data_IF_378406668448
#
_entry.id   IF_378406668448
#
_cell.length_a   1.000
_cell.length_b   1.000
_cell.length_c   1.000
_cell.angle_alpha   90.00
_cell.angle_beta   90.00
_cell.angle_gamma   90.00
#
_symmetry.space_group_name_H-M   'P 1'
#
loop_
_entity.id
_entity.type
_entity.pdbx_description
1 polymer ?
#
# COMPACT_ATOMS: atom_id res chain seq x y z
N UNK A 1 3.07 13.89 21.23
CA UNK A 1 2.31 13.16 22.89
C UNK A 1 1.11 13.82 22.89
N UNK A 2 -0.21 13.65 22.87
CA UNK A 2 -1.33 14.18 23.69
C UNK A 2 -0.91 14.71 25.12
N UNK A 3 -1.18 15.54 25.62
CA UNK A 3 -0.98 15.13 27.16
C UNK A 3 -2.14 14.60 27.87
N UNK A 4 -0.98 13.62 28.83
CA UNK A 4 -1.74 12.57 29.45
C UNK A 4 -2.36 11.32 28.84
N UNK A 5 -1.96 11.02 27.71
CA UNK A 5 -2.30 9.78 27.01
C UNK A 5 -1.14 8.98 26.61
N UNK A 6 -0.59 8.11 26.77
CA UNK A 6 0.46 7.18 26.18
C UNK A 6 -0.13 6.35 25.17
N UNK A 7 0.27 5.85 24.39
CA UNK A 7 0.07 4.18 23.40
C UNK A 7 0.73 3.79 23.13
N UNK A 8 1.11 2.81 23.11
CA UNK A 8 2.32 2.15 23.28
C UNK A 8 2.07 1.06 21.59
N UNK A 9 2.40 1.92 20.73
CA UNK A 9 2.73 1.48 19.19
C UNK A 9 3.56 0.88 18.74
N UNK A 10 4.36 1.72 18.87
CA UNK A 10 5.45 1.49 17.97
C UNK A 10 6.60 0.22 18.27
N UNK A 11 6.77 -0.51 17.60
CA UNK A 11 7.26 -1.64 18.09
C UNK A 11 8.80 -1.65 17.61
N UNK A 12 10.03 -1.32 18.67
CA UNK A 12 11.20 -1.14 18.41
C UNK A 12 12.30 -2.43 18.58
N UNK A 13 12.67 -2.68 17.47
CA UNK A 13 13.39 -4.53 17.11
C UNK A 13 14.25 -4.34 18.79
N UNK A 14 14.30 -5.51 19.31
CA UNK A 14 14.92 -5.10 20.35
C UNK A 14 16.25 -6.57 19.88
N UNK A 15 17.65 -6.32 19.89
CA UNK A 15 18.48 -7.09 19.32
C UNK A 15 19.47 -7.71 20.07
N UNK A 16 19.10 -9.06 20.26
CA UNK A 16 19.89 -9.78 21.25
C UNK A 16 20.56 -11.26 20.38
N UNK A 17 21.36 -11.83 20.66
CA UNK A 17 21.84 -13.35 19.76
C UNK A 17 20.78 -14.28 20.47
N UNK A 18 20.59 -15.13 19.70
CA UNK A 18 19.76 -16.18 20.19
C UNK A 18 19.90 -16.93 21.34
N UNK A 19 19.01 -16.73 21.73
CA UNK A 19 19.05 -17.55 23.25
C UNK A 19 19.65 -16.40 24.71
N UNK A 20 20.18 -15.36 24.27
CA UNK A 20 21.14 -13.97 24.91
C UNK A 20 19.34 -13.41 25.59
N UNK A 21 19.70 -13.33 26.89
CA UNK A 21 18.46 -12.20 27.63
C UNK A 21 18.83 -11.04 26.92
N UNK A 22 17.16 -10.45 26.39
CA UNK A 22 16.71 -8.90 26.04
C UNK A 22 17.05 -7.46 27.49
N UNK A 23 17.70 -7.07 27.37
CA UNK A 23 17.90 -5.91 28.09
C UNK A 23 17.18 -4.82 27.87
N UNK A 24 15.94 -4.21 28.68
CA UNK A 24 15.20 -3.07 28.43
C UNK A 24 15.91 -1.84 29.55
N UNK A 25 16.84 -1.47 29.04
CA UNK A 25 17.15 -0.46 29.96
C UNK A 25 16.72 0.65 30.48
N UNK A 26 16.41 0.81 31.77
CA UNK A 26 15.58 1.95 32.83
C UNK A 26 15.99 3.61 32.10
N UNK A 27 15.13 4.18 31.47
CA UNK A 27 16.29 5.52 31.23
C UNK A 27 16.78 5.92 29.78
N UNK A 28 16.66 4.54 29.00
CA UNK A 28 17.09 4.86 27.55
C UNK A 28 15.90 6.32 26.76
N UNK A 29 16.43 6.80 25.93
CA UNK A 29 15.67 8.01 25.21
C UNK A 29 13.79 7.38 25.34
N UNK A 30 13.71 6.58 24.80
CA UNK A 30 12.28 5.56 24.58
C UNK A 30 11.49 5.11 25.63
N UNK A 31 11.94 4.91 26.76
CA UNK A 31 11.39 4.65 28.04
C UNK A 31 11.71 5.41 29.23
N UNK A 32 10.53 6.69 29.26
CA UNK A 32 10.62 7.44 30.47
C UNK A 32 10.22 7.13 31.71
N UNK A 33 10.72 7.59 32.44
CA UNK A 33 11.13 7.17 33.89
C UNK A 33 9.46 7.05 34.72
N UNK A 34 8.92 7.73 33.85
CA UNK A 34 7.11 7.80 34.34
C UNK A 34 6.34 6.90 33.63
N UNK A 35 6.55 5.97 32.90
CA UNK A 35 6.04 5.08 32.62
C UNK A 35 5.70 3.79 33.54
N UNK A 36 4.66 3.53 33.56
CA UNK A 36 4.26 2.59 34.69
C UNK A 36 4.31 0.97 34.28
N UNK A 37 4.06 0.83 32.76
CA UNK A 37 4.07 -0.21 32.52
C UNK A 37 5.22 -0.65 30.60
N UNK A 38 5.91 -1.24 30.19
CA UNK A 38 6.29 -1.98 29.22
C UNK A 38 5.99 -3.07 28.30
N UNK A 39 5.57 -3.16 27.60
CA UNK A 39 5.02 -4.10 26.53
C UNK A 39 6.09 -4.51 26.13
N UNK A 40 6.46 -5.84 25.86
CA UNK A 40 7.07 -6.31 24.65
C UNK A 40 6.47 -7.23 23.70
N UNK A 41 6.17 -7.13 22.27
CA UNK A 41 5.87 -8.00 21.49
C UNK A 41 6.38 -8.86 21.50
N UNK A 42 6.24 -10.22 20.63
CA UNK A 42 6.84 -11.17 20.59
C UNK A 42 6.60 -12.11 19.25
N UNK A 43 6.73 -11.64 18.48
CA UNK A 43 6.44 -12.73 17.03
C UNK A 43 7.35 -14.03 17.30
N UNK A 44 6.41 -15.73 16.88
CA UNK A 44 6.68 -16.92 16.97
C UNK A 44 6.91 -17.11 15.81
N UNK A 45 7.87 -17.54 15.02
CA UNK A 45 7.56 -17.77 13.36
C UNK A 45 7.45 -19.10 14.01
N UNK A 46 6.52 -20.28 12.81
CA UNK A 46 5.96 -21.33 13.27
C UNK A 46 7.05 -22.08 12.58
N UNK A 47 7.62 -22.91 12.12
CA UNK A 47 7.84 -24.10 11.53
C UNK A 47 7.09 -25.43 11.25
N UNK A 48 7.20 -26.26 10.11
CA UNK A 48 7.06 -27.66 10.32
C UNK A 48 7.01 -28.44 11.05
N UNK A 49 5.57 -29.08 11.51
CA UNK A 49 5.49 -29.83 12.67
C UNK A 49 5.32 -29.54 14.06
N UNK A 50 5.26 -30.52 15.15
CA UNK A 50 4.71 -30.25 16.49
C UNK A 50 5.67 -29.32 17.14
N UNK A 51 5.29 -28.04 17.90
CA UNK A 51 6.21 -27.22 18.62
C UNK A 51 5.98 -27.67 19.52
N UNK A 52 7.79 -27.88 20.45
CA UNK A 52 7.90 -27.92 21.64
C UNK A 52 7.44 -26.52 22.71
N UNK A 53 6.59 -26.88 23.77
CA UNK A 53 5.98 -25.67 24.91
C UNK A 53 7.79 -24.90 24.65
N UNK A 54 7.26 -23.42 24.55
CA UNK A 54 8.73 -22.58 24.74
C UNK A 54 8.14 -22.14 26.53
N UNK A 55 9.40 -21.29 26.94
CA UNK A 55 9.28 -20.59 27.91
C UNK A 55 9.79 -18.90 28.02
N UNK A 56 9.04 -18.29 28.10
CA UNK A 56 9.42 -16.81 28.20
C UNK A 56 9.47 -16.61 29.72
N UNK A 57 10.97 -16.07 29.55
CA UNK A 57 11.14 -15.71 30.94
C UNK A 57 11.58 -14.13 31.08
N UNK A 58 10.93 -13.72 31.86
CA UNK A 58 11.42 -12.16 32.50
C UNK A 58 11.57 -11.79 34.24
N UNK A 59 12.61 -11.24 33.73
CA UNK A 59 12.97 -10.63 35.25
C UNK A 59 13.92 -9.63 35.40
N UNK A 60 13.37 -9.18 36.62
CA UNK A 60 13.61 -7.62 36.49
C UNK A 60 14.11 -7.65 38.94
N UNK A 61 15.22 -6.84 38.98
CA UNK A 61 15.47 -6.55 40.63
C UNK A 61 16.01 -8.34 41.02
N UNK A 62 16.67 -9.49 40.50
CA UNK A 62 16.01 -10.54 41.12
C UNK A 62 15.33 -11.87 40.86
N UNK A 63 13.75 -10.85 40.79
CA UNK A 63 12.69 -11.59 40.90
C UNK A 63 12.47 -11.99 38.98
N UNK A 64 11.96 -13.48 39.05
CA UNK A 64 12.05 -14.28 37.80
C UNK A 64 10.91 -14.28 37.65
N UNK A 65 9.96 -14.33 36.56
CA UNK A 65 8.94 -14.57 36.34
C UNK A 65 8.66 -15.50 35.02
N UNK A 66 7.99 -16.29 35.04
CA UNK A 66 7.74 -17.25 33.82
C UNK A 66 6.43 -17.32 32.88
N UNK A 67 6.33 -17.62 31.96
CA UNK A 67 5.57 -17.63 30.95
C UNK A 67 5.58 -18.77 30.09
N UNK A 68 4.77 -19.86 30.08
CA UNK A 68 4.87 -21.11 28.89
C UNK A 68 3.87 -20.86 28.03
N UNK A 69 4.68 -20.82 26.46
CA UNK A 69 3.76 -21.16 25.53
C UNK A 69 3.30 -22.39 24.84
N UNK A 70 2.35 -22.78 24.85
CA UNK A 70 2.28 -23.87 24.02
C UNK A 70 1.57 -23.74 22.58
N UNK A 71 1.86 -24.09 21.84
CA UNK A 71 1.96 -23.78 20.23
C UNK A 71 1.48 -25.11 20.05
N UNK A 72 -0.01 -25.25 18.97
CA UNK A 72 -0.28 -26.02 18.48
C UNK A 72 -0.13 -25.74 16.61
N UNK A 73 0.64 -26.42 16.07
CA UNK A 73 0.69 -26.53 14.63
C UNK A 73 -0.20 -27.47 13.91
N UNK A 74 -0.88 -26.91 13.04
CA UNK A 74 -1.91 -27.76 12.10
C UNK A 74 -1.05 -27.95 10.77
N UNK A 75 -1.42 -29.45 10.57
CA UNK A 75 -0.43 -30.02 9.47
C UNK A 75 -1.04 -29.32 8.17
N UNK A 76 -0.51 -28.46 7.10
CA UNK A 76 -0.91 -28.11 6.32
C UNK A 76 0.00 -27.03 5.39
N UNK A 77 -0.22 -26.41 4.27
CA UNK A 77 0.52 -25.59 3.74
C UNK A 77 -0.70 -24.04 3.29
N UNK A 78 -0.28 -22.94 3.96
CA UNK A 78 -0.89 -21.79 3.43
C UNK A 78 -1.12 -21.40 2.71
N UNK A 79 -2.72 -20.94 2.52
CA UNK A 79 -2.64 -20.25 1.13
C UNK A 79 -2.00 -18.92 0.89
N UNK A 80 -1.62 -18.39 -0.29
CA UNK A 80 -1.73 -16.89 -0.58
C UNK A 80 -2.56 -16.07 0.20
N UNK A 81 -1.79 -14.69 0.80
CA UNK A 81 -2.63 -14.10 0.69
C UNK A 81 -4.16 -13.67 -0.27
N UNK A 82 -4.86 -13.42 0.55
CA UNK A 82 -6.29 -13.19 -0.39
C UNK A 82 -6.33 -12.13 -0.73
N UNK A 83 -5.49 -10.51 -0.34
CA UNK A 83 -5.79 -9.61 -0.63
C UNK A 83 -4.22 -8.80 0.13
N UNK A 84 -3.78 -7.94 -0.55
CA UNK A 84 -2.94 -6.93 0.17
C UNK A 84 -3.18 -5.78 0.38
N UNK A 85 -2.47 -5.26 1.24
CA UNK A 85 -2.41 -3.88 2.22
C UNK A 85 -1.52 -2.76 1.13
N UNK A 86 -1.78 -1.60 0.59
CA UNK A 86 -1.35 -0.78 -0.40
C UNK A 86 -1.24 0.30 0.91
N UNK A 87 0.26 0.41 0.70
CA UNK A 87 1.03 1.85 1.57
C UNK A 87 1.18 2.85 0.27
N UNK A 88 0.00 4.21 0.27
CA UNK A 88 -0.28 4.34 -0.62
C UNK A 88 1.40 6.19 -0.22
N UNK A 89 2.43 6.80 -0.75
CA UNK A 89 3.09 7.72 -0.11
C UNK A 89 3.60 8.36 -1.22
N UNK A 90 3.73 9.69 -1.02
CA UNK A 90 4.19 11.13 -1.95
C UNK A 90 6.04 10.51 -1.81
N UNK A 91 5.90 10.18 -3.26
CA UNK A 91 7.59 10.33 -3.37
C UNK A 91 8.34 9.64 -2.38
N UNK A 92 9.63 10.08 -1.28
CA UNK A 92 10.82 9.66 -0.70
C UNK A 92 10.54 9.58 0.58
N UNK A 93 9.74 10.54 0.81
CA UNK A 93 8.99 11.00 2.13
C UNK A 93 9.14 10.17 2.98
N UNK A 94 9.27 8.73 3.32
CA UNK A 94 8.95 8.00 4.28
C UNK A 94 10.56 7.93 4.22
N UNK A 95 11.61 8.10 3.30
CA UNK A 95 13.16 8.34 4.05
C UNK A 95 13.56 9.62 4.87
N UNK A 96 12.57 10.57 5.15
CA UNK A 96 13.23 11.65 5.52
C UNK A 96 14.16 12.11 6.54
N UNK A 97 13.53 10.96 7.34
CA UNK A 97 14.52 10.75 8.70
C UNK A 97 15.68 10.26 9.21
N UNK A 98 16.19 9.87 7.82
CA UNK A 98 17.45 9.82 7.63
C UNK A 98 18.21 10.46 8.04
N UNK A 99 19.30 10.01 8.66
CA UNK A 99 20.48 10.79 9.19
C UNK A 99 21.22 11.72 7.79
N UNK A 100 20.85 12.81 7.91
CA UNK A 100 21.87 13.94 6.69
C UNK A 100 23.27 13.43 5.72
N UNK A 101 24.03 12.67 6.67
CA UNK A 101 24.95 12.32 6.33
C UNK A 101 25.09 10.83 6.36
N UNK A 102 24.17 10.22 6.04
CA UNK A 102 24.35 8.89 5.14
C UNK A 102 24.45 8.91 4.02
N UNK A 103 24.87 8.12 3.79
CA UNK A 103 26.10 7.77 2.18
C UNK A 103 24.66 7.25 0.97
N UNK A 104 25.05 7.15 0.05
CA UNK A 104 24.08 6.70 -1.18
C UNK A 104 23.47 5.25 -0.82
N UNK A 105 24.18 4.32 -0.67
CA UNK A 105 24.48 2.81 -0.48
C UNK A 105 23.47 2.83 0.66
N UNK A 106 23.94 3.41 1.78
CA UNK A 106 22.76 3.32 3.33
C UNK A 106 21.84 3.64 2.79
N UNK A 107 21.34 4.56 2.38
CA UNK A 107 20.01 4.76 1.92
C UNK A 107 19.61 4.50 1.23
N UNK A 108 19.89 3.23 0.08
CA UNK A 108 19.37 2.51 -0.22
C UNK A 108 19.17 0.83 0.46
N UNK A 109 19.94 1.35 1.22
CA UNK A 109 19.68 -0.36 2.63
C UNK A 109 18.62 0.32 3.48
N UNK A 110 18.64 1.09 3.61
CA UNK A 110 17.50 1.72 4.71
C UNK A 110 16.19 1.41 3.97
N UNK A 111 16.15 1.71 2.46
CA UNK A 111 14.73 1.48 1.76
C UNK A 111 14.60 0.41 1.47
N UNK A 112 15.52 -0.59 1.09
CA UNK A 112 15.43 -2.26 1.13
C UNK A 112 14.50 -2.78 1.97
N UNK A 113 15.35 -2.49 3.15
CA UNK A 113 15.03 -2.86 4.70
C UNK A 113 13.44 -2.48 4.69
N UNK A 114 12.95 -1.08 4.37
CA UNK A 114 11.75 -0.92 4.61
C UNK A 114 10.82 -1.69 3.56
N UNK A 115 11.06 -1.82 1.99
CA UNK A 115 10.21 -2.80 0.81
C UNK A 115 10.18 -3.99 2.00
N UNK A 116 11.30 -4.67 2.22
CA UNK A 116 11.13 -6.17 2.86
C UNK A 116 10.33 -6.46 3.96
N UNK A 117 10.60 -5.33 5.07
CA UNK A 117 9.51 -5.53 6.47
C UNK A 117 8.06 -5.27 5.86
N UNK A 118 7.56 -4.22 4.63
CA UNK A 118 6.09 -3.99 4.48
C UNK A 118 5.88 -5.41 3.96
N UNK A 119 6.87 -6.17 2.90
CA UNK A 119 6.59 -7.39 2.46
C UNK A 119 5.94 -8.01 3.33
N UNK A 120 6.43 -8.49 4.41
CA UNK A 120 6.45 -9.52 5.20
C UNK A 120 4.78 -9.14 5.93
N UNK A 121 4.29 -7.56 5.63
CA UNK A 121 2.81 -7.58 6.34
C UNK A 121 2.22 -7.82 5.31
N UNK A 122 2.38 -8.61 4.01
CA UNK A 122 1.55 -8.33 2.67
C UNK A 122 1.33 -6.93 2.45
N UNK A 123 1.90 -6.11 2.73
CA UNK A 123 1.82 -5.16 2.31
C UNK A 123 3.02 -5.05 0.70
N UNK A 124 2.45 -3.42 0.24
CA UNK A 124 2.88 -3.05 -0.85
C UNK A 124 2.99 -1.26 -0.32
N UNK A 125 4.30 -1.13 -0.64
CA UNK A 125 4.74 0.34 -0.89
C UNK A 125 4.47 1.07 -1.95
N UNK A 126 3.35 1.61 -2.42
CA UNK A 126 3.49 2.40 -3.78
C UNK A 126 3.85 3.80 -3.70
N UNK A 127 5.34 4.35 -4.09
CA UNK A 127 5.43 6.20 -3.70
C UNK A 127 5.46 6.58 -4.74
N UNK A 128 4.93 7.79 -4.71
CA UNK A 128 4.28 8.61 -6.20
C UNK A 128 5.91 8.88 -6.56
N UNK A 129 6.35 8.95 -7.77
CA UNK A 129 7.45 9.29 -8.79
C UNK A 129 7.94 10.07 -8.78
N UNK A 130 6.77 11.58 -8.19
CA UNK A 130 6.92 12.50 -9.04
C UNK A 130 5.92 13.80 -8.04
N UNK A 131 6.56 14.95 -7.57
CA UNK A 131 6.45 16.41 -6.91
C UNK A 131 4.60 16.00 -6.68
N UNK A 132 4.09 14.90 -6.07
CA UNK A 132 2.58 15.46 -5.46
C UNK A 132 1.81 15.52 -6.88
N UNK A 133 0.88 16.28 -6.75
CA UNK A 133 0.02 16.52 -7.88
C UNK A 133 0.80 17.93 -8.62
N UNK A 134 1.75 17.87 -8.76
CA UNK A 134 2.38 18.49 -10.11
C UNK A 134 2.66 17.88 -11.52
N UNK A 135 3.06 16.70 -10.92
CA UNK A 135 3.59 15.46 -12.15
C UNK A 135 4.94 15.73 -12.24
N UNK A 136 6.14 16.39 -12.07
CA UNK A 136 7.21 16.51 -12.29
C UNK A 136 8.37 15.87 -11.36
N UNK A 137 8.82 14.50 -12.48
CA UNK A 137 9.55 13.72 -11.93
C UNK A 137 10.78 13.87 -11.17
N UNK A 138 10.47 12.57 -10.12
CA UNK A 138 11.47 12.70 -8.68
C UNK A 138 13.07 12.03 -9.69
N UNK A 139 14.09 12.90 -8.65
CA UNK A 139 15.42 12.19 -8.93
C UNK A 139 15.28 10.81 -8.38
N UNK A 140 16.19 10.04 -9.33
CA UNK A 140 15.73 8.11 -9.08
C UNK A 140 14.93 7.76 -9.02
N UNK A 141 13.88 8.13 -8.90
CA UNK A 141 12.31 7.84 -9.33
C UNK A 141 11.92 7.49 -10.70
N UNK A 142 12.50 8.28 -11.86
CA UNK A 142 12.33 8.75 -12.84
C UNK A 142 14.02 8.55 -13.49
N UNK A 143 13.67 7.63 -14.91
CA UNK A 143 14.97 7.84 -15.61
C UNK A 143 15.27 8.78 -16.33
N UNK A 144 16.71 8.91 -16.64
CA UNK A 144 16.86 10.50 -16.86
C UNK A 144 16.97 10.53 -18.13
N UNK A 145 16.45 11.19 -19.06
CA UNK A 145 16.61 11.40 -20.70
C UNK A 145 17.96 12.37 -21.14
N UNK A 146 18.82 11.40 -21.96
CA UNK A 146 20.24 11.67 -22.16
C UNK A 146 20.01 12.41 -23.49
N UNK A 147 18.87 12.62 -24.42
CA UNK A 147 19.44 13.53 -25.16
C UNK A 147 17.60 14.69 -25.60
N UNK A 148 17.67 14.97 -26.73
CA UNK A 148 16.52 16.41 -26.29
C UNK A 148 14.87 15.71 -27.45
N UNK A 149 15.56 14.77 -27.77
CA UNK A 149 14.77 14.15 -29.25
C UNK A 149 13.24 13.03 -27.84
N UNK A 150 12.24 13.61 -27.70
CA UNK A 150 11.53 13.33 -27.53
C UNK A 150 10.65 11.84 -27.79
N UNK A 151 10.92 11.98 -29.01
CA UNK A 151 10.01 10.51 -29.99
C UNK A 151 10.88 9.43 -30.37
N UNK A 152 12.49 9.67 -30.21
CA UNK A 152 13.37 9.05 -30.12
C UNK A 152 14.27 9.29 -28.26
N UNK A 153 13.73 8.57 -27.33
CA UNK A 153 14.13 8.63 -26.58
C UNK A 153 15.06 7.84 -26.32
N UNK A 154 16.31 8.58 -25.42
CA UNK A 154 17.56 7.79 -24.83
C UNK A 154 17.60 8.26 -23.67
N UNK A 155 16.82 6.81 -22.70
CA UNK A 155 17.08 7.05 -21.15
C UNK A 155 18.34 6.35 -20.56
N UNK A 156 18.98 7.25 -19.68
CA UNK A 156 19.42 6.68 -18.41
C UNK A 156 18.82 6.21 -17.21
N UNK A 157 19.13 4.66 -17.17
CA UNK A 157 18.57 3.90 -16.96
C UNK A 157 18.94 4.21 -15.04
N UNK A 158 20.88 4.18 -15.10
CA UNK A 158 21.55 4.13 -14.09
C UNK A 158 21.43 4.29 -12.61
N UNK A 159 20.75 5.09 -12.28
CA UNK A 159 19.84 5.88 -10.89
C UNK A 159 18.60 4.99 -10.40
N UNK A 160 17.65 5.10 -11.22
CA UNK A 160 16.31 3.74 -11.39
C UNK A 160 16.80 2.50 -11.12
N UNK A 161 17.77 2.12 -12.28
CA UNK A 161 18.11 0.24 -11.90
C UNK A 161 18.67 0.43 -10.62
N UNK A 162 20.06 0.97 -9.81
CA UNK A 162 20.37 1.23 -8.62
C UNK A 162 19.22 1.16 -7.58
N UNK A 163 18.49 2.02 -7.78
CA UNK A 163 17.53 1.86 -6.50
C UNK A 163 16.47 0.88 -6.64
N UNK A 164 16.15 0.55 -7.47
CA UNK A 164 14.66 -0.60 -7.31
C UNK A 164 15.08 -1.72 -8.45
N UNK A 165 16.27 -2.07 -8.66
CA UNK A 165 16.46 -3.41 -9.22
C UNK A 165 16.26 -4.83 -7.90
N UNK A 166 16.99 -4.43 -7.14
CA UNK A 166 16.88 -5.08 -6.08
C UNK A 166 15.21 -5.98 -5.32
N UNK A 167 14.18 -4.50 -5.52
CA UNK A 167 13.03 -4.39 -4.96
C UNK A 167 11.96 -5.46 -6.05
N UNK A 168 12.75 -5.31 -7.62
CA UNK A 168 11.89 -5.59 -9.00
C UNK A 168 12.05 -6.83 -9.40
N UNK A 169 13.09 -7.77 -8.81
CA UNK A 169 13.95 -8.77 -9.26
C UNK A 169 13.90 -9.46 -8.06
N UNK A 170 13.31 -8.88 -6.89
CA UNK A 170 12.96 -9.86 -5.73
C UNK A 170 14.54 -10.17 -4.78
N UNK A 171 15.34 -9.83 -5.33
CA UNK A 171 17.12 -9.84 -4.73
C UNK A 171 17.08 -8.85 -3.76
N UNK A 172 16.48 -8.33 -3.07
CA UNK A 172 16.26 -7.54 -1.82
C UNK A 172 15.03 -8.00 -1.09
N UNK A 173 14.05 -9.03 -1.56
CA UNK A 173 13.13 -9.72 -0.40
C UNK A 173 13.56 -10.69 0.23
N UNK A 174 13.38 -11.04 1.20
CA UNK A 174 13.62 -11.90 1.96
C UNK A 174 13.11 -13.43 1.14
N UNK A 175 11.57 -13.41 1.03
CA UNK A 175 11.02 -14.36 0.08
C UNK A 175 11.73 -14.82 -1.62
N UNK A 176 12.78 -13.89 -1.50
CA UNK A 176 13.36 -13.63 -3.35
C UNK A 176 12.17 -13.53 -4.47
N UNK A 177 10.62 -13.00 -3.84
CA UNK A 177 9.62 -12.50 -4.86
C UNK A 177 9.89 -10.82 -5.00
N UNK A 178 9.42 -10.61 -6.18
CA UNK A 178 9.60 -8.89 -7.38
C UNK A 178 8.56 -8.81 -5.90
N UNK A 179 8.53 -7.24 -5.67
CA UNK A 179 7.59 -6.43 -4.96
C UNK A 179 6.28 -6.20 -6.01
N UNK A 180 4.98 -6.49 -5.61
CA UNK A 180 3.77 -7.02 -6.62
C UNK A 180 3.59 -5.88 -7.27
N UNK A 181 3.58 -4.40 -6.84
CA UNK A 181 2.83 -3.20 -7.83
C UNK A 181 3.95 -2.10 -7.37
N UNK A 182 4.40 -1.56 -8.42
CA UNK A 182 4.92 -0.05 -8.67
C UNK A 182 4.26 1.06 -9.56
N UNK A 183 4.29 2.33 -9.44
CA UNK A 183 3.83 3.46 -10.01
C UNK A 183 4.60 3.69 -10.93
N UNK A 184 4.47 4.24 -12.18
CA UNK A 184 5.09 4.26 -13.19
C UNK A 184 4.96 5.79 -13.41
N UNK A 185 6.00 6.77 -13.98
CA UNK A 185 6.51 8.03 -13.48
C UNK A 185 5.33 8.65 -14.74
N UNK A 186 4.88 8.29 -15.73
CA UNK A 186 3.65 8.86 -16.40
C UNK A 186 2.52 9.43 -15.90
N UNK A 187 2.35 10.85 -16.19
CA UNK A 187 1.14 11.57 -15.89
C UNK A 187 1.18 12.65 -16.83
N UNK A 188 -0.04 13.10 -17.08
CA UNK A 188 -0.20 14.71 -17.57
C UNK A 188 0.67 15.40 -18.66
N UNK A 189 1.87 15.39 -17.33
CA UNK A 189 2.98 16.63 -18.01
C UNK A 189 4.09 15.87 -18.19
N UNK A 190 4.25 14.15 -17.93
CA UNK A 190 5.48 13.09 -17.97
C UNK A 190 5.05 12.42 -18.92
N UNK A 191 5.62 12.07 -19.93
CA UNK A 191 7.40 12.27 -20.76
C UNK A 191 6.69 13.49 -21.54
N UNK A 192 5.41 13.76 -21.99
CA UNK A 192 5.00 14.99 -22.32
C UNK A 192 4.64 15.85 -21.74
N UNK A 193 5.08 17.57 -21.92
CA UNK A 193 4.57 18.53 -21.60
C UNK A 193 3.03 18.61 -21.82
N UNK A 194 2.31 19.26 -20.88
CA UNK A 194 0.53 19.03 -21.14
C UNK A 194 0.57 19.89 -22.52
N UNK A 195 1.02 21.10 -22.43
CA UNK A 195 1.11 21.73 -23.78
C UNK A 195 0.87 21.63 -24.62
N UNK A 196 1.90 20.64 -25.11
CA UNK A 196 1.48 20.06 -26.20
C UNK A 196 0.05 18.83 -26.38
N UNK A 197 -0.94 19.02 -25.52
CA UNK A 197 -1.64 18.22 -25.63
C UNK A 197 -2.72 18.84 -26.12
N UNK A 198 -2.53 20.12 -26.17
CA UNK A 198 -3.15 21.26 -26.54
C UNK A 198 -3.12 21.76 -27.95
N UNK A 199 -1.70 21.71 -27.78
CA UNK A 199 -0.95 21.96 -29.44
C UNK A 199 -0.74 21.26 -30.48
N UNK A 200 -0.68 19.80 -30.10
CA UNK A 200 -0.65 18.99 -30.49
C UNK A 200 -0.70 17.54 -30.27
N UNK A 201 -2.21 17.46 -30.01
CA UNK A 201 -1.75 16.20 -29.60
C UNK A 201 -1.50 14.63 -29.79
N UNK A 202 -1.41 14.56 -31.26
CA UNK A 202 -0.45 13.41 -31.62
C UNK A 202 0.67 13.20 -31.65
N UNK A 203 1.43 14.59 -31.64
CA UNK A 203 2.59 14.27 -31.00
C UNK A 203 2.56 13.95 -29.57
N UNK A 204 1.67 15.06 -28.82
CA UNK A 204 1.63 14.26 -27.48
C UNK A 204 1.73 13.29 -27.12
N UNK A 205 0.75 12.26 -27.66
CA UNK A 205 0.51 10.72 -27.78
C UNK A 205 1.50 9.90 -28.46
N UNK A 206 2.36 10.92 -29.44
CA UNK A 206 3.32 9.85 -29.77
C UNK A 206 4.77 10.00 -29.03
N UNK A 207 5.22 10.69 -28.09
CA UNK A 207 5.96 10.73 -27.21
C UNK A 207 5.65 9.55 -26.14
N UNK A 208 4.53 9.82 -25.72
CA UNK A 208 3.77 8.89 -24.50
C UNK A 208 3.97 7.55 -25.10
N UNK A 209 4.19 6.88 -26.64
CA UNK A 209 4.23 5.74 -27.21
C UNK A 209 5.74 5.48 -26.77
N UNK A 210 6.48 6.39 -27.46
CA UNK A 210 7.82 6.15 -27.41
C UNK A 210 8.71 6.06 -25.89
N UNK A 211 8.10 6.37 -25.06
CA UNK A 211 8.28 6.45 -23.55
C UNK A 211 8.23 5.28 -23.51
N UNK A 212 6.41 4.50 -23.10
CA UNK A 212 5.54 3.56 -23.50
C UNK A 212 6.55 2.40 -23.56
N UNK A 213 7.36 2.36 -24.85
CA UNK A 213 7.99 1.05 -25.80
C UNK A 213 9.99 1.13 -24.70
N UNK A 214 10.29 2.30 -24.55
CA UNK A 214 11.22 2.20 -23.60
C UNK A 214 11.50 1.65 -22.38
N UNK A 215 10.08 1.88 -21.74
CA UNK A 215 10.01 1.32 -20.55
C UNK A 215 9.94 -0.06 -20.52
N UNK A 216 8.49 -0.84 -21.70
CA UNK A 216 8.31 -2.11 -21.80
C UNK A 216 9.45 -2.68 -22.01
N UNK A 217 10.61 -2.41 -23.23
CA UNK A 217 11.85 -2.85 -23.73
C UNK A 217 12.73 -2.97 -22.82
N UNK A 218 13.00 -1.80 -21.70
CA UNK A 218 14.03 -2.09 -20.78
C UNK A 218 13.59 -3.31 -19.57
N UNK A 219 12.11 -3.27 -19.18
CA UNK A 219 11.72 -4.15 -17.93
C UNK A 219 11.36 -5.79 -18.65
N UNK A 220 11.50 -5.78 -19.54
CA UNK A 220 11.69 -7.19 -20.36
C UNK A 220 13.24 -7.59 -20.46
N UNK A 221 14.25 -6.24 -20.70
CA UNK A 221 15.53 -7.19 -20.91
C UNK A 221 15.68 -7.26 -19.16
N UNK A 222 15.28 -6.51 -18.44
CA UNK A 222 15.62 -7.34 -17.16
C UNK A 222 14.87 -8.38 -16.34
N UNK A 223 14.20 -8.58 -17.54
CA UNK A 223 13.16 -9.91 -16.58
C UNK A 223 12.03 -9.32 -15.55
N UNK A 224 11.27 -7.83 -15.48
CA UNK A 224 10.99 -7.70 -14.50
C UNK A 224 9.34 -7.48 -14.73
N UNK A 225 9.18 -8.96 -15.14
CA UNK A 225 7.71 -9.51 -15.53
C UNK A 225 6.29 -10.00 -14.46
N UNK A 226 7.21 -10.02 -13.14
CA UNK A 226 6.17 -10.53 -12.42
C UNK A 226 5.42 -9.47 -11.43
N UNK A 227 6.05 -7.98 -11.63
CA UNK A 227 5.54 -6.64 -10.81
C UNK A 227 4.25 -6.02 -12.02
N UNK A 228 3.14 -5.55 -11.68
CA UNK A 228 2.01 -5.05 -11.78
C UNK A 228 2.39 -3.54 -11.85
N UNK A 229 3.07 -2.49 -12.84
CA UNK A 229 3.37 -1.17 -13.30
C UNK A 229 2.15 -0.98 -13.47
N UNK A 230 1.99 -0.04 -12.51
CA UNK A 230 0.62 1.21 -12.02
C UNK A 230 0.89 2.54 -12.84
N UNK A 231 0.03 2.61 -13.69
CA UNK A 231 -0.11 4.49 -14.39
C UNK A 231 -1.32 4.52 -13.39
N UNK A 232 -0.74 6.16 -12.80
CA UNK A 232 -1.40 6.58 -11.88
C UNK A 232 -1.86 7.71 -12.05
N UNK A 233 -3.26 8.87 -12.97
CA UNK A 233 -2.59 9.78 -12.90
C UNK A 233 -3.38 11.30 -11.69
N UNK A 234 -2.84 11.47 -10.48
CA UNK A 234 -3.29 12.27 -9.66
C UNK A 234 -3.51 13.82 -9.62
N UNK A 235 -2.49 14.05 -10.55
CA UNK A 235 -2.57 15.67 -11.03
C UNK A 235 -3.90 16.51 -10.69
N UNK A 236 -4.18 17.84 -10.07
CA UNK A 236 -4.73 19.24 -10.05
C UNK A 236 -4.26 20.22 -10.70
N UNK A 237 -5.19 20.84 -10.82
CA UNK A 237 -4.92 22.46 -11.05
C UNK A 237 -4.72 23.51 -10.23
N UNK A 238 -3.18 23.54 -10.22
CA UNK A 238 -2.64 24.87 -9.31
C UNK A 238 -1.43 25.48 -9.93
N UNK A 239 -0.83 26.46 -9.07
CA UNK A 239 -0.16 27.24 -9.47
C UNK A 239 1.46 26.26 -9.85
N UNK A 240 2.37 26.31 -11.26
CA UNK A 240 3.20 25.53 -12.03
C UNK A 240 2.69 24.05 -12.29
N UNK A 241 1.47 23.78 -12.42
CA UNK A 241 0.59 22.88 -12.96
C UNK A 241 -0.45 23.09 -14.03
N UNK A 242 -0.36 23.12 -15.37
CA UNK A 242 -1.15 23.72 -16.28
C UNK A 242 -2.26 22.91 -16.72
N UNK A 243 -2.44 21.48 -15.98
CA UNK A 243 -3.64 20.90 -16.30
C UNK A 243 -5.28 21.64 -15.71
N UNK A 244 -6.46 21.20 -16.76
CA UNK A 244 -7.32 21.73 -16.26
C UNK A 244 -8.22 21.10 -15.61
N UNK A 245 -7.96 19.66 -15.52
CA UNK A 245 -8.74 18.31 -14.57
C UNK A 245 -8.25 17.81 -13.28
N UNK A 246 -9.13 17.62 -12.42
CA UNK A 246 -8.58 17.08 -11.16
C UNK A 246 -8.85 15.58 -11.33
N UNK A 247 -7.62 15.32 -11.53
CA UNK A 247 -7.70 13.78 -11.68
C UNK A 247 -7.25 13.18 -10.73
N UNK A 248 -7.06 13.15 -9.72
CA UNK A 248 -6.91 13.01 -7.97
C UNK A 248 -8.86 13.48 -7.61
N UNK A 249 -9.52 13.10 -6.99
CA UNK A 249 -11.02 13.50 -6.58
C UNK A 249 -11.59 14.04 -7.42
N UNK A 250 -12.21 13.66 -8.62
CA UNK A 250 -12.41 13.93 -9.94
C UNK A 250 -13.85 15.29 -9.89
N UNK A 251 -14.15 15.89 -10.32
CA UNK A 251 -14.80 16.48 -9.93
C UNK A 251 -16.19 17.20 -10.83
N UNK A 252 -15.50 17.09 -12.20
CA UNK A 252 -16.88 17.08 -13.22
C UNK A 252 -16.63 15.98 -14.57
N UNK A 253 -17.60 16.09 -15.21
CA UNK A 253 -17.43 15.01 -16.45
C UNK A 253 -16.28 15.31 -17.52
N UNK A 254 -15.92 16.89 -17.28
CA UNK A 254 -14.44 16.77 -17.93
C UNK A 254 -13.26 15.87 -17.42
N UNK A 255 -12.84 16.07 -15.76
CA UNK A 255 -12.23 15.08 -14.61
C UNK A 255 -12.59 13.17 -15.60
N UNK A 256 -13.32 12.99 -15.31
CA UNK A 256 -13.91 12.03 -16.03
C UNK A 256 -13.12 11.22 -17.35
N UNK A 257 -13.96 12.10 -17.92
CA UNK A 257 -13.27 11.64 -19.83
C UNK A 257 -12.13 11.82 -19.91
N UNK A 258 -11.11 12.93 -18.97
CA UNK A 258 -9.96 12.83 -19.14
C UNK A 258 -8.90 11.34 -18.36
N UNK A 259 -9.93 10.95 -17.10
CA UNK A 259 -9.31 9.82 -16.78
C UNK A 259 -9.56 8.53 -17.57
N UNK A 260 -10.82 8.75 -18.25
CA UNK A 260 -10.89 7.60 -19.63
C UNK A 260 -9.75 7.68 -20.78
N UNK A 261 -9.56 8.99 -20.99
CA UNK A 261 -8.31 9.67 -22.10
C UNK A 261 -6.81 8.79 -21.44
N UNK A 262 -6.47 8.92 -20.72
CA UNK A 262 -5.41 8.43 -19.42
C UNK A 262 -5.51 6.86 -20.02
N UNK A 263 -6.91 6.56 -18.87
CA UNK A 263 -6.60 4.86 -19.31
C UNK A 263 -6.70 4.11 -20.72
N UNK A 264 -7.45 5.08 -21.66
CA UNK A 264 -7.38 4.33 -23.02
C UNK A 264 -6.21 4.18 -23.99
N UNK A 265 -5.60 5.61 -23.44
CA UNK A 265 -4.05 5.85 -23.80
C UNK A 265 -2.81 4.96 -23.22
N UNK A 266 -3.19 4.94 -22.19
CA UNK A 266 -2.44 3.55 -21.41
C UNK A 266 -2.53 2.44 -22.05
N UNK A 267 -3.08 1.72 -22.34
CA UNK A 267 -3.53 0.57 -23.16
C UNK A 267 -3.13 0.21 -24.15
N UNK A 268 -2.89 1.48 -25.03
CA UNK A 268 -2.64 1.96 -26.40
C UNK A 268 -1.13 1.89 -26.53
N UNK A 269 -0.12 2.62 -25.98
CA UNK A 269 0.77 2.81 -26.03
C UNK A 269 1.95 1.52 -25.33
N UNK A 270 0.75 0.78 -24.22
CA UNK A 270 1.08 -0.57 -24.09
C UNK A 270 1.01 -1.24 -24.27
N UNK A 271 0.39 -1.76 -25.58
CA UNK A 271 -0.52 -2.55 -25.92
C UNK A 271 0.25 -4.24 -26.39
N UNK A 272 1.39 -3.86 -26.50
CA UNK A 272 2.63 -4.97 -26.93
C UNK A 272 3.94 -5.29 -25.62
N UNK A 273 3.11 -4.33 -24.52
CA UNK A 273 4.08 -4.41 -23.30
C UNK A 273 4.56 -6.26 -23.05
N UNK A 274 3.97 -7.12 -23.07
CA UNK A 274 3.92 -8.35 -22.60
C UNK A 274 5.68 -8.95 -22.95
N UNK A 275 6.09 -9.42 -22.01
CA UNK A 275 5.32 -9.95 -20.43
C UNK A 275 5.15 -9.32 -19.46
N UNK A 276 5.59 -8.15 -19.45
CA UNK A 276 5.45 -6.66 -18.91
C UNK A 276 3.77 -6.58 -18.22
N UNK A 277 3.60 -6.58 -17.29
CA UNK A 277 2.51 -6.19 -16.89
C UNK A 277 2.29 -4.97 -16.23
N UNK A 278 1.19 -4.21 -16.96
CA UNK A 278 0.68 -3.12 -17.08
C UNK A 278 -0.58 -2.98 -16.49
N UNK A 279 -1.00 -1.38 -15.55
CA UNK A 279 -2.45 -1.57 -15.08
C UNK A 279 -2.42 0.36 -15.29
N UNK A 280 -3.35 0.83 -15.68
CA UNK A 280 -3.86 1.35 -15.30
C UNK A 280 -5.03 1.86 -13.65
N UNK A 281 -4.19 2.83 -13.13
CA UNK A 281 -5.05 2.69 -11.84
C UNK A 281 -6.14 3.90 -11.80
N UNK A 282 -7.37 4.12 -11.30
CA UNK A 282 -7.79 4.89 -10.50
C UNK A 282 -8.73 5.25 -9.22
N UNK A 283 -8.55 6.56 -8.46
CA UNK A 283 -8.43 6.18 -7.24
C UNK A 283 -9.70 7.44 -7.05
N UNK A 284 -10.65 6.69 -6.59
CA UNK A 284 -12.72 7.38 -6.37
C UNK A 284 -12.79 7.35 -4.77
N UNK A 285 -12.53 8.18 -4.56
CA UNK A 285 -13.43 9.09 -2.46
C UNK A 285 -14.36 9.47 -2.77
N UNK A 286 -15.12 9.87 -4.16
CA UNK A 286 -16.25 10.39 -3.86
C UNK A 286 -17.14 10.10 -4.69
N UNK A 287 -18.08 8.42 -4.59
CA UNK A 287 -18.43 8.26 -5.32
C UNK A 287 -20.15 9.07 -5.22
N UNK A 288 -20.28 9.11 -3.98
CA UNK A 288 -21.39 9.59 -3.66
C UNK A 288 -21.51 11.37 -2.98
N UNK A 289 -21.07 12.07 -3.69
CA UNK A 289 -20.67 13.59 -3.10
C UNK A 289 -22.15 14.34 -2.55
N UNK A 290 -23.56 13.92 -3.45
CA UNK A 290 -25.22 14.67 -3.42
C UNK A 290 -25.48 14.67 -1.61
N UNK A 291 -24.77 14.01 -0.70
CA UNK A 291 -25.34 14.18 0.64
C UNK A 291 -24.30 14.55 1.59
N UNK A 292 -22.85 14.36 1.17
CA UNK A 292 -22.12 15.31 2.24
C UNK A 292 -21.38 16.68 2.30
N UNK A 293 -21.79 17.09 0.98
CA UNK A 293 -21.39 18.46 0.11
C UNK A 293 -21.81 18.90 -0.36
N UNK A 294 -23.60 18.70 -0.96
CA UNK A 294 -24.32 19.23 -1.33
C UNK A 294 -24.11 19.88 -2.67
N UNK A 295 -23.12 19.26 -3.63
CA UNK A 295 -23.10 19.12 -4.78
C UNK A 295 -23.39 18.26 -5.76
N UNK A 296 -24.17 17.99 -6.59
CA UNK A 296 -24.56 17.41 -7.86
C UNK A 296 -23.54 16.96 -8.64
N UNK A 297 -22.75 18.35 -9.09
CA UNK A 297 -21.92 17.93 -10.16
C UNK A 297 -20.38 17.52 -9.76
N UNK A 298 -20.75 16.71 -8.03
CA UNK A 298 -19.35 15.80 -8.60
C UNK A 298 -20.22 14.04 -8.41
N UNK A 299 -21.40 13.74 -8.51
CA UNK A 299 -22.34 12.29 -8.96
C UNK A 299 -21.44 11.52 -9.74
N UNK A 300 -20.63 10.34 -9.13
CA UNK A 300 -19.83 9.84 -10.46
C UNK A 300 -21.08 9.07 -11.41
N UNK A 301 -22.22 9.01 -10.93
CA UNK A 301 -23.51 8.01 -11.94
C UNK A 301 -23.81 9.10 -12.75
N UNK A 302 -23.83 10.54 -12.25
CA UNK A 302 -24.49 11.54 -13.20
C UNK A 302 -23.81 11.71 -14.65
N UNK A 303 -22.67 11.86 -14.04
CA UNK A 303 -21.22 12.38 -14.82
C UNK A 303 -20.69 11.37 -15.94
N UNK A 304 -21.48 10.51 -16.38
CA UNK A 304 -20.91 8.99 -17.10
C UNK A 304 -20.08 8.53 -16.50
N UNK A 305 -19.99 7.87 -15.44
CA UNK A 305 -19.06 7.49 -14.73
C UNK A 305 -18.57 6.11 -14.21
N UNK A 306 -20.06 5.02 -14.76
CA UNK A 306 -19.99 3.93 -15.23
C UNK A 306 -19.38 3.39 -16.54
N UNK A 307 -19.32 4.12 -17.53
CA UNK A 307 -18.74 4.35 -19.15
C UNK A 307 -16.87 4.73 -18.58
N UNK A 308 -16.59 5.27 -17.82
CA UNK A 308 -15.16 5.37 -17.97
C UNK A 308 -14.55 4.07 -16.58
N UNK A 309 -14.68 3.41 -16.01
CA UNK A 309 -14.26 2.38 -15.16
C UNK A 309 -14.02 1.26 -16.51
N UNK A 310 -14.24 1.04 -17.59
CA UNK A 310 -13.89 -0.03 -18.70
C UNK A 310 -12.89 -0.32 -18.83
N UNK A 311 -11.91 0.74 -19.04
CA UNK A 311 -10.49 0.43 -19.41
C UNK A 311 -9.50 0.71 -18.21
N UNK A 312 -10.34 0.22 -16.75
CA UNK A 312 -9.66 0.92 -15.85
C UNK A 312 -9.33 -0.59 -14.77
N UNK A 313 -8.01 -0.77 -14.34
CA UNK A 313 -7.48 -2.20 -15.11
C UNK A 313 -7.25 -2.50 -12.51
N UNK A 314 -7.38 -1.07 -12.53
CA UNK A 314 -7.49 -1.04 -10.84
C UNK A 314 -8.22 0.14 -10.36
N UNK A 315 -9.08 -0.70 -9.42
CA UNK A 315 -10.22 0.65 -9.21
C UNK A 315 -10.19 0.55 -7.64
N UNK A 316 -9.47 1.91 -6.91
CA UNK A 316 -9.45 2.28 -5.70
C UNK A 316 -10.47 2.91 -5.38
N UNK A 317 -11.33 2.36 -3.94
CA UNK A 317 -12.69 3.12 -4.42
C UNK A 317 -12.68 3.42 -2.97
N UNK A 318 -13.56 4.59 -2.19
CA UNK A 318 -13.54 4.39 -0.60
C UNK A 318 -14.63 3.61 -0.12
N UNK A 319 -14.27 3.14 1.07
CA UNK A 319 -15.17 2.73 1.72
C UNK A 319 -16.27 2.68 2.05
N UNK A 320 -16.64 4.12 2.38
CA UNK A 320 -18.30 4.88 2.29
C UNK A 320 -18.75 4.56 0.80
N UNK A 321 -18.18 4.69 -0.30
CA UNK A 321 -19.18 4.36 -1.46
C UNK A 321 -19.38 2.56 -1.70
N UNK A 322 -18.59 1.92 -1.18
CA UNK A 322 -18.84 0.71 -1.26
C UNK A 322 -19.57 -0.18 -0.34
N UNK A 323 -20.41 1.28 0.53
CA UNK A 323 -21.48 1.04 1.02
C UNK A 323 -23.26 0.61 0.50
N UNK A 324 -22.85 1.11 -0.82
CA UNK A 324 -24.09 1.59 -2.05
C UNK A 324 -23.82 -0.08 -2.74
N UNK A 325 -25.48 -0.78 -2.90
CA UNK A 325 -25.32 -1.48 -3.76
C UNK A 325 -25.03 -1.42 -5.76
N UNK A 326 -24.68 -0.14 -5.90
CA UNK A 326 -24.83 -0.17 -7.40
C UNK A 326 -23.12 -0.01 -7.62
N UNK A 327 -22.59 0.55 -6.27
CA UNK A 327 -21.02 0.57 -6.40
C UNK A 327 -20.26 -0.82 -6.33
N UNK A 328 -21.07 -1.41 -5.63
CA UNK A 328 -20.10 -2.91 -5.03
C UNK A 328 -20.72 -3.60 -6.49
N UNK A 329 -21.92 -3.67 -6.95
CA UNK A 329 -22.54 -4.32 -7.92
C UNK A 329 -21.56 -3.98 -9.57
N UNK A 330 -21.18 -3.04 -9.35
CA UNK A 330 -20.11 -2.78 -10.51
C UNK A 330 -18.85 -3.53 -9.94
N UNK A 331 -18.33 -3.39 -9.30
CA UNK A 331 -16.73 -3.57 -8.31
C UNK A 331 -16.85 -5.09 -8.78
N UNK A 332 -17.61 -6.10 -8.41
CA UNK A 332 -17.61 -7.15 -8.40
C UNK A 332 -18.08 -7.43 -10.38
N UNK A 333 -18.59 -6.38 -11.32
CA UNK A 333 -18.60 -6.79 -12.20
C UNK A 333 -17.33 -6.88 -13.23
N UNK A 334 -16.85 -5.49 -12.74
CA UNK A 334 -15.29 -5.74 -13.02
C UNK A 334 -14.41 -6.81 -12.95
N UNK A 335 -14.42 -7.20 -11.44
CA UNK A 335 -14.08 -8.15 -10.79
C UNK A 335 -13.60 -9.58 -11.22
N UNK A 336 -15.36 -9.72 -12.18
CA UNK A 336 -15.44 -11.16 -13.29
C UNK A 336 -14.60 -10.72 -14.23
N UNK A 337 -14.43 -9.58 -15.22
CA UNK A 337 -13.46 -9.05 -15.83
C UNK A 337 -12.06 -9.54 -15.96
N UNK A 338 -11.49 -9.82 -14.39
CA UNK A 338 -10.32 -10.03 -14.13
C UNK A 338 -9.34 -8.19 -13.44
N UNK A 339 -10.39 -7.75 -13.12
CA UNK A 339 -10.17 -6.45 -12.93
C UNK A 339 -9.97 -6.22 -11.16
N UNK A 340 -9.22 -5.39 -10.75
CA UNK A 340 -8.72 -5.17 -9.10
C UNK A 340 -9.44 -4.23 -8.34
N UNK A 341 -9.82 -5.01 -7.09
CA UNK A 341 -11.01 -3.61 -6.71
C UNK A 341 -9.70 -3.77 -5.25
N UNK A 342 -9.63 -2.18 -5.04
CA UNK A 342 -8.83 -2.10 -3.57
C UNK A 342 -10.07 -0.90 -2.35
N UNK A 343 -9.95 -1.14 -1.51
CA UNK A 343 -10.99 -0.79 -0.59
C UNK A 343 -9.75 0.40 0.18
N UNK A 344 -10.38 2.03 -0.03
CA UNK A 344 -9.41 2.97 0.15
C UNK A 344 -9.97 3.85 1.19
N UNK A 345 -9.32 3.89 2.49
CA UNK A 345 -9.07 4.63 3.38
C UNK A 345 -8.67 4.92 4.78
N UNK A 346 -8.90 5.30 5.59
CA UNK A 346 -7.99 5.90 6.80
C UNK A 346 -7.18 4.47 7.30
N UNK A 347 -5.41 4.82 7.95
CA UNK A 347 -5.56 3.48 8.66
C UNK A 347 -5.81 3.50 10.25
N UNK A 348 -6.02 2.58 10.55
CA UNK A 348 -6.38 2.47 11.90
C UNK A 348 -6.29 3.25 13.07
N UNK A 349 -6.96 3.69 13.81
CA UNK A 349 -6.70 5.01 14.74
C UNK A 349 -5.84 4.16 15.93
N UNK A 350 -5.12 5.06 16.60
CA UNK A 350 -5.05 4.48 17.72
C UNK A 350 -5.75 3.57 19.16
N UNK A 351 -6.43 4.64 19.22
CA UNK A 351 -7.65 4.51 20.08
C UNK A 351 -8.48 3.78 19.60
N UNK A 352 -8.44 2.87 18.40
CA UNK A 352 -9.30 1.55 18.25
C UNK A 352 -8.11 0.39 18.56
N UNK A 353 -9.52 -0.70 19.07
CA UNK A 353 -9.17 -1.85 19.20
C UNK A 353 -8.56 -2.80 17.98
N UNK A 354 -7.94 -3.83 18.39
CA UNK A 354 -7.21 -4.30 16.74
C UNK A 354 -8.22 -5.06 16.56
N UNK A 355 -9.13 -5.24 16.85
CA UNK A 355 -10.36 -6.08 16.19
C UNK A 355 -10.84 -5.28 15.29
N UNK A 356 -10.91 -4.01 14.99
CA UNK A 356 -11.68 -3.28 14.50
C UNK A 356 -10.74 -2.78 13.25
N UNK A 357 -9.45 -2.81 13.21
CA UNK A 357 -8.37 -3.04 12.44
C UNK A 357 -8.52 -4.62 11.33
N UNK A 358 -8.65 -5.53 12.57
CA UNK A 358 -8.98 -7.02 11.32
C UNK A 358 -10.23 -7.08 11.12
N UNK A 359 -11.11 -6.40 11.23
CA UNK A 359 -12.53 -6.28 11.26
C UNK A 359 -12.68 -5.85 9.50
N UNK A 360 -11.79 -4.67 9.04
CA UNK A 360 -11.65 -4.26 7.98
C UNK A 360 -10.76 -5.37 7.10
N UNK A 361 -9.84 -5.91 7.21
CA UNK A 361 -9.40 -7.22 6.38
C UNK A 361 -10.47 -8.05 6.12
N UNK A 362 -11.07 -8.80 6.96
CA UNK A 362 -12.60 -9.71 7.28
C UNK A 362 -13.71 -9.21 5.99
N UNK A 363 -14.06 -7.86 6.25
CA UNK A 363 -15.02 -7.12 5.13
C UNK A 363 -14.38 -6.84 3.92
N UNK A 364 -13.43 -6.74 3.92
CA UNK A 364 -12.60 -6.50 2.21
C UNK A 364 -12.32 -8.15 1.83
N UNK A 365 -12.30 -8.72 2.18
CA UNK A 365 -12.20 -10.07 1.74
C UNK A 365 -13.57 -11.21 1.74
N UNK A 366 -14.37 -10.69 2.53
CA UNK A 366 -16.09 -11.22 2.18
C UNK A 366 -16.88 -10.48 1.16
N UNK A 367 -16.18 -9.73 0.55
CA UNK A 367 -16.42 -8.48 -0.45
C UNK A 367 -15.51 -9.28 -2.08
N UNK A 368 -14.48 -10.09 -1.83
CA UNK A 368 -13.84 -10.41 -2.86
C UNK A 368 -12.76 -9.27 -3.14
N UNK A 369 -12.45 -8.05 -2.23
CA UNK A 369 -11.63 -7.22 -2.73
C UNK A 369 -10.24 -7.68 -2.59
N UNK A 370 -9.67 -7.32 -3.70
CA UNK A 370 -8.03 -7.54 -3.90
C UNK A 370 -7.23 -7.17 -2.93
N UNK A 371 -7.44 -5.56 -2.74
CA UNK A 371 -6.82 -4.95 -1.49
C UNK A 371 -7.67 -3.78 -0.51
N UNK A 372 -6.90 -3.55 0.25
CA UNK A 372 -7.02 -2.34 1.44
C UNK A 372 -5.78 -1.33 0.73
N UNK A 373 -6.22 0.07 0.75
CA UNK A 373 -5.19 1.14 0.70
C UNK A 373 -5.40 2.20 1.43
N UNK A 374 -4.38 2.42 2.57
CA UNK A 374 -3.79 3.46 3.59
C UNK A 374 -3.68 5.12 2.61
N UNK A 375 -4.38 5.58 2.96
CA UNK A 375 -4.04 6.60 1.87
C UNK A 375 -2.42 7.70 2.16
N UNK A 376 -2.23 7.29 3.77
CA UNK A 376 -0.98 7.57 4.38
C UNK A 376 -0.54 6.82 4.95
N UNK A 377 0.95 6.10 4.51
CA UNK A 377 1.49 5.00 5.46
C UNK A 377 2.62 5.45 6.75
N UNK A 378 3.38 6.26 6.58
CA UNK A 378 4.41 7.02 7.12
C UNK A 378 4.15 8.02 8.66
N UNK A 379 4.48 7.97 9.05
CA UNK A 379 4.82 9.62 10.05
C UNK A 379 5.48 10.43 9.42
N UNK A 380 4.95 11.96 9.69
CA UNK A 380 5.54 13.12 8.94
C UNK A 380 7.04 13.37 10.25
N UNK A 381 6.47 13.54 11.67
CA UNK A 381 7.47 13.90 12.43
C UNK A 381 7.85 12.97 13.35
N UNK A 382 8.93 12.67 14.03
CA UNK A 382 9.51 12.39 15.35
C UNK A 382 8.52 13.13 16.35
N UNK A 383 7.09 12.18 17.13
CA UNK A 383 6.45 12.40 17.75
C UNK A 383 5.26 13.36 16.95
N UNK A 384 5.16 13.38 15.98
CA UNK A 384 3.36 13.64 15.46
C UNK A 384 2.62 12.94 16.23
N UNK A 385 0.99 12.84 16.37
CA UNK A 385 0.35 12.85 17.25
C UNK A 385 -0.32 11.82 16.77
N UNK A 386 -0.06 11.00 17.72
CA UNK A 386 -0.15 9.24 17.83
C UNK A 386 -1.42 9.22 16.87
N UNK A 387 -2.96 10.17 16.93
CA UNK A 387 -3.99 9.67 16.07
C UNK A 387 -4.30 9.88 14.69
N UNK A 388 -3.38 10.37 14.32
CA UNK A 388 -2.44 10.82 12.55
C UNK A 388 -2.81 9.67 11.86
N UNK A 389 -3.25 9.30 10.65
CA UNK A 389 -3.74 8.65 9.69
C UNK A 389 -1.55 8.08 8.97
N UNK A 390 -1.43 7.48 9.95
CA UNK A 390 -0.33 6.45 9.57
C UNK A 390 -0.11 5.37 10.28
N UNK A 391 0.52 4.07 9.55
CA UNK A 391 0.65 2.73 9.98
C UNK A 391 2.38 2.14 10.20
N UNK A 392 3.04 2.62 9.83
CA UNK A 392 4.18 2.40 9.86
C UNK A 392 5.25 3.75 10.46
N UNK A 393 6.02 3.37 11.23
CA UNK A 393 7.08 4.53 11.60
C UNK A 393 8.18 4.09 10.95
N UNK A 394 9.12 5.79 10.93
CA UNK A 394 10.84 5.31 10.27
C UNK A 394 11.49 6.41 11.44
N UNK A 395 11.80 5.45 12.06
CA UNK A 395 12.46 5.82 13.21
C UNK A 395 14.14 5.90 13.39
N UNK A 396 15.01 7.02 13.91
CA UNK A 396 16.33 7.37 14.07
C UNK A 396 16.46 6.49 15.38
N UNK A 397 17.04 5.43 15.83
CA UNK A 397 17.55 4.92 16.73
C UNK A 397 18.86 4.28 17.07
N UNK A 398 20.09 5.28 17.59
CA UNK A 398 20.96 4.91 18.04
C UNK A 398 22.06 5.88 16.95
N UNK A 399 21.58 5.97 15.70
CA UNK A 399 22.61 6.69 14.55
C UNK A 399 22.13 5.77 13.24
N UNK A 400 21.14 4.55 13.17
CA UNK A 400 20.88 4.01 12.51
C UNK A 400 18.88 3.94 12.22
N UNK A 401 18.62 4.74 11.21
CA UNK A 401 17.24 4.41 10.94
C UNK A 401 16.14 2.64 10.71
N UNK A 402 15.66 2.88 11.23
CA UNK A 402 14.97 1.39 10.94
C UNK A 402 13.50 1.63 10.76
N UNK A 403 12.91 0.37 9.34
CA UNK A 403 11.59 0.28 9.43
C UNK A 403 10.94 0.05 10.99
N UNK A 404 10.19 0.60 11.31
CA UNK A 404 9.49 0.24 13.11
C UNK A 404 8.12 0.17 12.53
N UNK A 405 7.68 -1.68 12.53
CA UNK A 405 6.32 -1.80 12.49
C UNK A 405 5.59 -1.01 13.72
N UNK A 406 4.06 -0.35 13.02
CA UNK A 406 2.73 -0.49 14.07
C UNK A 406 2.55 -1.62 14.56
N UNK A 407 2.09 -1.93 16.03
CA UNK A 407 0.98 -2.91 16.54
C UNK A 407 -0.01 -3.06 15.84
N UNK A 408 -0.72 -1.70 14.94
CA UNK A 408 -1.78 -2.28 14.01
C UNK A 408 -1.65 -3.13 12.52
N UNK A 409 -0.32 -2.20 12.22
CA UNK A 409 0.39 -3.27 11.03
C UNK A 409 0.67 -4.74 11.54
N UNK A 410 0.99 -4.99 12.73
CA UNK A 410 0.76 -6.07 12.92
C UNK A 410 -0.35 -7.25 13.07
N UNK A 411 -1.10 -6.53 13.32
CA UNK A 411 -3.02 -6.51 13.62
C UNK A 411 -3.66 -6.82 12.55
N UNK A 412 -3.22 -6.06 11.13
CA UNK A 412 -3.57 -6.28 9.75
C UNK A 412 -3.32 -7.57 9.33
N UNK A 413 -1.41 -7.30 9.36
CA UNK A 413 -1.04 -8.96 8.77
C UNK A 413 -1.78 -10.30 9.42
N UNK A 414 -2.18 -10.16 10.67
CA UNK A 414 -2.14 -11.16 11.48
C UNK A 414 -3.48 -11.72 10.79
N UNK A 415 -4.31 -10.45 10.92
CA UNK A 415 -5.63 -10.84 9.97
C UNK A 415 -5.85 -11.65 8.37
N UNK A 416 -4.41 -11.04 7.57
CA UNK A 416 -4.52 -11.94 6.55
C UNK A 416 -4.21 -12.87 6.69
N UNK A 417 -2.90 -13.46 7.96
CA UNK A 417 -2.86 -14.84 8.33
C UNK A 417 -4.37 -15.62 8.63
N UNK A 418 -5.03 -15.43 9.49
CA UNK A 418 -6.24 -15.69 9.67
C UNK A 418 -6.95 -16.24 8.12
N UNK A 419 -7.23 -15.35 7.68
CA UNK A 419 -7.55 -16.15 6.31
C UNK A 419 -6.70 -16.59 5.36
N UNK A 420 -5.86 -17.04 5.18
CA UNK A 420 -5.13 -17.27 4.73
C UNK A 420 -5.11 -19.28 4.90
N UNK A 421 -5.41 -19.27 6.69
CA UNK A 421 -5.50 -20.23 7.59
C UNK A 421 -6.74 -21.12 6.83
N UNK A 422 -7.94 -19.86 6.94
CA UNK A 422 -9.17 -20.45 6.89
C UNK A 422 -9.54 -20.60 5.26
N UNK A 423 -8.79 -19.94 4.12
CA UNK A 423 -8.85 -20.46 2.87
C UNK A 423 -8.28 -21.99 2.44
N UNK A 424 -7.12 -21.96 3.41
CA UNK A 424 -6.40 -23.91 3.52
C UNK A 424 -7.20 -24.29 3.74
N UNK A 425 -8.23 -24.30 4.86
CA UNK A 425 -8.69 -25.44 5.63
C UNK A 425 -10.45 -25.53 4.99
N UNK A 426 -10.81 -24.76 4.41
CA UNK A 426 -12.19 -24.70 3.42
C UNK A 426 -11.99 -24.31 1.77
N UNK A 427 -10.88 -24.47 1.21
CA UNK A 427 -10.87 -23.87 -0.23
C UNK A 427 -11.92 -22.39 -0.54
N UNK A 428 -11.29 -22.05 -1.47
CA UNK A 428 -11.90 -20.51 -2.20
C UNK A 428 -13.37 -21.07 -2.96
N UNK A 429 -14.41 -20.79 -2.17
CA UNK A 429 -15.64 -20.67 -2.32
C UNK A 429 -17.06 -19.84 -2.14
N UNK A 430 -17.74 -19.59 -2.57
CA UNK A 430 -18.64 -18.81 -1.80
C UNK A 430 -19.90 -18.95 -0.55
N UNK A 431 -20.23 -20.24 -0.75
CA UNK A 431 -20.71 -21.22 0.14
C UNK A 431 -20.00 -21.74 1.71
N UNK A 432 -18.87 -21.58 1.38
CA UNK A 432 -17.92 -22.08 2.32
C UNK A 432 -17.45 -20.60 3.39
N UNK A 433 -17.39 -19.46 2.42
CA UNK A 433 -17.23 -18.17 3.29
C UNK A 433 -18.19 -17.67 4.04
N UNK A 434 -19.60 -18.19 3.58
CA UNK A 434 -20.80 -17.35 4.26
C UNK A 434 -20.88 -18.40 5.28
N UNK A 435 -20.58 -19.58 4.95
CA UNK A 435 -20.61 -19.67 6.82
C UNK A 435 -19.90 -20.10 7.95
N UNK A 436 -18.76 -19.22 7.32
CA UNK A 436 -17.96 -19.14 8.49
C UNK A 436 -17.71 -17.28 8.95
N UNK A 437 -18.19 -16.51 8.11
CA UNK A 437 -18.81 -14.94 8.37
C UNK A 437 -20.09 -15.57 8.93
N UNK A 438 -20.57 -16.04 8.95
CA UNK A 438 -22.01 -16.56 9.76
C UNK A 438 -21.87 -16.67 11.43
N UNK A 439 -20.29 -17.48 11.60
CA UNK A 439 -20.49 -17.63 12.80
C UNK A 439 -19.01 -16.51 13.23
N UNK A 440 -18.48 -16.14 12.82
CA UNK A 440 -17.65 -14.71 13.02
C UNK A 440 -18.27 -13.18 13.46
N UNK A 441 -19.43 -13.09 13.01
CA UNK A 441 -20.56 -12.56 13.12
C UNK A 441 -21.24 -12.50 14.53
N UNK A 442 -21.44 -13.98 14.33
CA UNK A 442 -22.34 -14.14 15.82
C UNK A 442 -21.86 -14.47 17.02
N UNK A 443 -20.33 -14.17 17.26
CA UNK A 443 -19.40 -13.57 18.19
C UNK A 443 -18.75 -12.37 18.68
N UNK A 444 -19.29 -11.48 17.78
CA UNK A 444 -18.52 -10.46 18.18
C UNK A 444 -19.39 -8.97 18.00
N UNK A 445 -20.38 -8.70 18.77
CA UNK A 445 -21.01 -7.96 19.27
C UNK A 445 -20.94 -6.21 19.21
N UNK A 446 -19.80 -6.22 19.48
CA UNK A 446 -18.88 -4.82 19.79
C UNK A 446 -17.52 -4.65 18.68
N UNK A 447 -17.29 -5.32 17.50
CA UNK A 447 -16.90 -6.04 16.86
C UNK A 447 -16.31 -4.54 15.65
N UNK A 448 -17.14 -3.65 15.26
CA UNK A 448 -17.49 -2.67 14.48
C UNK A 448 -17.62 -2.77 12.64
N UNK A 449 -18.32 -4.72 13.24
CA UNK A 449 -18.29 -5.38 11.90
C UNK A 449 -19.69 -4.44 11.29
N UNK A 450 -20.26 -4.48 10.09
CA UNK A 450 -20.87 -3.56 9.36
C UNK A 450 -21.93 -4.59 8.62
N UNK A 451 -22.77 -5.08 8.73
CA UNK A 451 -23.21 -5.90 7.85
C UNK A 451 -23.89 -4.73 6.73
N UNK A 452 -23.02 -5.85 5.76
CA UNK A 452 -23.56 -4.54 3.99
C UNK A 452 -24.47 -5.26 3.59
N UNK A 453 -25.67 -5.12 2.80
CA UNK A 453 -26.56 -6.02 2.70
C UNK A 453 -26.15 -7.12 1.64
N UNK A 454 -26.43 -8.40 1.75
CA UNK A 454 -26.03 -8.79 0.98
C UNK A 454 -27.19 -8.93 -0.57
N UNK A 455 -26.61 -8.82 -1.63
CA UNK A 455 -27.76 -8.89 -2.50
C UNK A 455 -28.24 -10.75 -2.88
N UNK A 456 -29.04 -10.95 -2.47
CA UNK A 456 -29.56 -12.78 -3.12
C UNK A 456 -29.51 -13.16 -4.28
#
# INVERSE_FOLDING_TARGET
>A
DIPGKTWPDVLLPLQAPPGAPVTTREGAPLFPRENRYQIIWVDIPVGEGPAAPTTLLATRDGVQKSLIVHIAVSKGKLAPPPLLIDLNEYGDKYLRHLPGDVDRDGRLAAEQAIYAGIGEHYGVLNPLPYDSQKGSGRRGMVPRLSNEDLLHPQLDWTEFDRRYQGMLSGAAMPDGRPIHHFYLPFNPNWPAPFALYASDRNRYEAIWAAFARAFADHFREKGWTQTIFQLYCNQKPRDGNDIPWNLDEPKGVDDYRALRYYADLTHRVFADAAPVQIAFRMDISHFYCDKHRGEAQKDFRVNGGWEILEPVDIWVISQHSLKDLPARDKARQLMAMGREIWEYGDTPRLDEGGSKAAARIYNAWEQGWNGIMAWRSFSREMGEDPGQDFIAYAINFGGNEVFVPSIRLKQLRRAVDDLRVLESAIGRGQTNQNAVLGRLKSRDVNSGWRELPVSR
#
